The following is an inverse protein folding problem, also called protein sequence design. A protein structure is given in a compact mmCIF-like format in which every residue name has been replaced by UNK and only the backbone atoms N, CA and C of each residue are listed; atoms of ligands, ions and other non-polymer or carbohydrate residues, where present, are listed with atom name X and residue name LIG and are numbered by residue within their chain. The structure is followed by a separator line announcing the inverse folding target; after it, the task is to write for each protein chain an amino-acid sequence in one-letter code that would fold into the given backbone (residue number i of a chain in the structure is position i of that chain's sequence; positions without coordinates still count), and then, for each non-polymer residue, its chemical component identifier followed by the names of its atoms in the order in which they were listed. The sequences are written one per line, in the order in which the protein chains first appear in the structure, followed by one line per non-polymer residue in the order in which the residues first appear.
data_IF_873733129404
#
_entry.id   IF_873733129404
#
_cell.length_a   1.000
_cell.length_b   1.000
_cell.length_c   1.000
_cell.angle_alpha   90.00
_cell.angle_beta   90.00
_cell.angle_gamma   90.00
#
_symmetry.space_group_name_H-M   'P 1'
#
loop_
_entity.id
_entity.type
_entity.pdbx_description
1 polymer ?
#
# COMPACT_ATOMS: atom_id res chain seq x y z
N UNK A 1 6.00 4.47 -5.13
CA UNK A 1 6.91 3.55 -4.59
C UNK A 1 8.27 3.81 -4.17
N UNK A 2 8.98 4.02 -2.74
CA UNK A 2 10.42 4.72 -3.51
C UNK A 2 11.13 3.33 -2.70
N UNK A 3 12.54 2.82 -2.60
CA UNK A 3 13.16 2.12 -1.65
C UNK A 3 13.23 2.06 -0.19
N UNK A 4 13.08 3.59 0.23
CA UNK A 4 12.82 3.15 1.66
C UNK A 4 11.46 2.87 2.13
N UNK A 5 10.53 3.07 1.56
CA UNK A 5 9.22 2.34 2.11
C UNK A 5 9.24 0.53 1.29
N UNK A 6 10.01 -0.35 0.58
CA UNK A 6 9.90 -1.02 0.13
C UNK A 6 10.58 -1.99 1.22
N UNK A 7 11.83 -1.21 1.95
CA UNK A 7 13.19 -1.62 3.09
C UNK A 7 11.73 -2.28 4.34
N UNK A 8 11.30 -1.15 4.56
CA UNK A 8 10.24 -0.77 5.78
C UNK A 8 9.24 -2.11 5.81
N UNK A 9 8.29 -2.10 4.83
CA UNK A 9 7.51 -3.01 4.47
C UNK A 9 8.09 -4.87 4.74
N UNK A 10 8.87 -4.83 4.10
CA UNK A 10 10.05 -6.04 3.92
C UNK A 10 10.04 -6.40 5.21
N UNK A 11 10.62 -5.31 6.21
CA UNK A 11 11.22 -5.83 7.36
C UNK A 11 9.40 -6.09 8.63
N UNK A 12 8.94 -4.70 8.23
CA UNK A 12 7.79 -4.90 8.97
C UNK A 12 6.96 -6.59 8.83
N UNK A 13 7.25 -6.73 7.18
CA UNK A 13 6.06 -8.62 7.31
C UNK A 13 7.19 -9.37 7.85
N UNK A 14 8.75 -9.40 7.82
CA UNK A 14 9.60 -10.08 8.33
C UNK A 14 9.75 -10.09 9.67
N UNK A 15 9.53 -9.00 10.39
CA UNK A 15 9.13 -9.44 12.08
C UNK A 15 8.19 -9.64 12.54
N UNK A 16 6.55 -9.36 11.77
CA UNK A 16 5.00 -9.75 12.16
C UNK A 16 4.77 -10.87 12.08
N UNK A 17 5.08 -11.76 10.40
CA UNK A 17 4.77 -12.36 9.80
C UNK A 17 3.52 -12.31 8.91
N UNK A 18 3.77 -11.88 7.71
CA UNK A 18 2.93 -11.75 6.27
C UNK A 18 1.25 -12.19 6.73
N UNK A 19 1.25 -13.14 7.41
CA UNK A 19 -0.66 -13.20 7.44
C UNK A 19 -0.90 -12.10 8.90
N UNK A 20 -0.04 -11.51 9.30
CA UNK A 20 -0.46 -10.44 10.21
C UNK A 20 -0.17 -8.65 10.03
N UNK A 21 0.41 -9.19 8.59
CA UNK A 21 0.57 -7.45 7.58
C UNK A 21 -0.55 -7.19 6.72
N UNK A 22 -0.82 -5.93 6.69
CA UNK A 22 -1.64 -5.83 5.56
C UNK A 22 -1.38 -4.25 4.85
N UNK A 23 -0.80 -3.66 3.79
CA UNK A 23 -0.63 -2.55 3.32
C UNK A 23 -2.19 -1.36 2.88
N UNK A 24 -1.75 -0.40 3.34
CA UNK A 24 -2.67 0.47 3.13
C UNK A 24 -2.20 1.38 2.19
N UNK A 25 -2.80 1.77 0.79
CA UNK A 25 -2.45 2.72 -0.03
C UNK A 25 -3.39 4.03 0.17
N UNK A 26 -2.73 5.35 0.46
CA UNK A 26 -3.42 6.51 0.43
C UNK A 26 -3.13 7.30 -0.54
N UNK A 27 -2.65 6.66 -1.63
CA UNK A 27 -1.97 8.05 -2.79
C UNK A 27 -2.94 8.21 -3.92
N UNK A 28 -2.90 9.21 -4.27
CA UNK A 28 -3.80 10.23 -5.25
C UNK A 28 -4.15 9.99 -6.84
N UNK A 29 -3.42 8.68 -6.81
CA UNK A 29 -2.86 8.54 -8.11
C UNK A 29 -3.17 7.07 -8.43
N UNK A 30 -3.94 6.76 -9.27
CA UNK A 30 -4.54 5.14 -9.33
C UNK A 30 -3.35 4.39 -10.19
N UNK A 31 -2.70 5.20 -11.64
CA UNK A 31 -1.69 3.97 -11.40
C UNK A 31 -0.43 3.70 -10.82
N UNK A 32 0.12 5.19 -10.24
CA UNK A 32 0.91 4.93 -8.90
C UNK A 32 0.62 4.14 -7.62
N UNK A 33 -0.88 4.35 -6.97
CA UNK A 33 -1.02 3.06 -6.32
C UNK A 33 -1.02 1.55 -7.12
N UNK A 34 -1.37 1.20 -7.72
CA UNK A 34 -1.48 0.12 -8.60
C UNK A 34 -0.32 -0.34 -8.60
N UNK A 35 0.56 0.45 -9.42
CA UNK A 35 2.30 0.43 -9.45
C UNK A 35 2.98 -0.19 -7.80
N UNK A 36 2.32 0.42 -6.77
CA UNK A 36 2.70 0.22 -5.35
C UNK A 36 1.88 -0.83 -4.58
N UNK A 37 0.91 -1.18 -4.87
CA UNK A 37 0.30 -2.47 -4.93
C UNK A 37 1.09 -3.80 -5.31
N UNK A 38 1.43 -3.90 -7.11
CA UNK A 38 2.27 -5.02 -7.34
C UNK A 38 3.50 -4.80 -7.03
N UNK A 39 3.94 -3.93 -6.95
CA UNK A 39 5.20 -4.37 -6.15
C UNK A 39 5.34 -4.81 -4.33
N UNK A 40 4.35 -4.80 -3.76
CA UNK A 40 4.16 -5.50 -2.81
C UNK A 40 4.03 -6.57 -2.73
N UNK A 41 3.30 -6.63 -3.51
CA UNK A 41 2.37 -8.39 -3.67
C UNK A 41 3.52 -9.49 -4.72
N UNK A 42 3.97 -8.57 -5.94
CA UNK A 42 4.63 -9.40 -7.09
C UNK A 42 5.91 -9.25 -6.86
N UNK A 43 6.42 -8.72 -6.08
CA UNK A 43 8.10 -7.85 -6.20
C UNK A 43 8.44 -6.74 -6.99
N UNK A 44 9.37 -5.72 -6.93
CA UNK A 44 9.41 -4.38 -7.86
C UNK A 44 9.76 -5.17 -8.94
N UNK A 45 9.13 -4.81 -10.09
CA UNK A 45 9.17 -4.83 -11.43
C UNK A 45 10.26 -4.13 -12.19
N UNK A 46 10.87 -3.20 -11.58
CA UNK A 46 12.19 -2.13 -12.28
C UNK A 46 13.42 -3.29 -11.86
N UNK A 47 13.17 -4.47 -11.08
CA UNK A 47 14.68 -5.13 -10.80
C UNK A 47 15.79 -4.09 -9.78
N UNK A 48 15.11 -2.97 -9.17
CA UNK A 48 15.70 -2.74 -8.17
C UNK A 48 15.49 -2.65 -6.97
N UNK A 49 16.47 -2.28 -6.08
CA UNK A 49 15.63 -1.99 -4.34
C UNK A 49 15.60 -3.16 -3.52
N UNK A 50 14.65 -3.39 -2.39
CA UNK A 50 14.58 -4.45 -1.20
C UNK A 50 13.71 -5.18 -1.78
N UNK A 51 12.76 -4.79 -2.94
CA UNK A 51 11.35 -6.01 -3.18
C UNK A 51 11.83 -6.91 -4.44
N UNK A 52 13.41 -6.23 -4.97
CA UNK A 52 14.10 -7.46 -6.39
C UNK A 52 13.60 -9.01 -6.17
N UNK A 53 12.95 -9.16 -7.09
CA UNK A 53 12.71 -10.95 -6.93
C UNK A 53 11.40 -11.29 -5.96
N UNK A 54 11.29 -10.48 -4.77
CA UNK A 54 10.80 -11.05 -3.26
C UNK A 54 9.37 -10.13 -3.68
N UNK A 55 8.17 -11.72 -3.72
CA UNK A 55 7.19 -11.22 -3.79
C UNK A 55 6.76 -11.46 -2.02
N UNK A 56 6.06 -10.85 -1.30
CA UNK A 56 5.58 -10.57 -0.19
C UNK A 56 4.41 -10.96 0.10
N UNK A 57 2.93 -11.40 -1.01
CA UNK A 57 2.21 -11.51 -0.96
C UNK A 57 1.42 -10.90 0.22
N UNK A 58 1.50 -9.86 0.51
CA UNK A 58 0.23 -9.15 1.46
C UNK A 58 -0.33 -8.60 0.98
N UNK A 59 -1.78 -8.32 1.38
CA UNK A 59 -2.61 -8.08 1.28
C UNK A 59 -2.47 -6.35 1.07
N UNK A 60 -3.33 -5.85 0.32
CA UNK A 60 -2.86 -4.76 -0.36
C UNK A 60 -4.65 -4.07 -0.46
N UNK A 61 -4.96 -2.91 -0.05
CA UNK A 61 -6.05 -2.32 0.28
C UNK A 61 -6.03 -0.78 -0.03
N UNK A 62 -6.57 -0.09 -0.89
CA UNK A 62 -6.53 1.18 -1.01
C UNK A 62 -7.78 1.85 0.51
N UNK A 63 -7.17 2.98 0.90
CA UNK A 63 -8.27 3.78 1.78
C UNK A 63 -9.70 3.74 1.68
N UNK A 64 -10.00 3.94 -0.10
CA UNK A 64 -11.26 3.84 0.01
C UNK A 64 -12.08 2.53 -0.21
N UNK A 65 -11.37 1.50 -0.32
CA UNK A 65 -12.07 -0.01 -0.01
C UNK A 65 -12.18 -0.03 1.51
N UNK A 66 -11.49 0.93 2.29
CA UNK A 66 -11.76 0.34 4.08
C UNK A 66 -12.07 1.56 4.44
N UNK A 67 -12.96 2.05 4.13
CA UNK A 67 -13.66 3.85 3.96
C UNK A 67 -15.01 3.29 5.71
N UNK A 68 -15.44 2.26 5.83
CA UNK A 68 -16.04 1.92 6.82
C UNK A 68 -15.57 1.87 7.98
N UNK A 69 -14.38 1.20 7.95
CA UNK A 69 -13.47 0.97 9.17
C UNK A 69 -12.69 2.48 9.95
N UNK A 70 -13.44 3.76 8.94
CA UNK A 70 -12.99 4.64 9.22
C UNK A 70 -13.78 5.73 10.18
N UNK A 71 -13.73 6.37 10.99
CA UNK A 71 -14.47 7.15 11.36
C UNK A 71 -14.97 8.43 10.28
N UNK A 72 -15.86 8.19 10.18
CA UNK A 72 -17.31 9.32 9.17
C UNK A 72 -16.66 10.56 9.62
N UNK A 73 -16.40 11.27 10.07
CA UNK A 73 -15.81 12.86 10.28
C UNK A 73 -14.57 12.71 10.01
N UNK A 74 -13.57 11.92 10.70
CA UNK A 74 -11.96 12.14 10.18
C UNK A 74 -12.32 11.87 8.51
N UNK A 75 -12.78 11.05 7.79
CA UNK A 75 -12.99 10.67 6.30
C UNK A 75 -13.58 11.59 5.53
N UNK A 76 -14.43 12.20 5.65
CA UNK A 76 -14.98 13.29 5.25
C UNK A 76 -13.91 14.56 5.21
N UNK A 77 -13.21 14.77 6.33
CA UNK A 77 -12.54 15.49 6.62
C UNK A 77 -10.62 15.78 5.99
N UNK A 78 -10.77 14.48 5.64
CA UNK A 78 -9.31 13.94 5.45
C UNK A 78 -9.28 13.51 3.55
N UNK A 79 -10.26 12.56 3.49
CA UNK A 79 -10.37 11.78 2.46
C UNK A 79 -11.35 12.20 1.12
N UNK A 80 -12.32 12.70 1.49
CA UNK A 80 -13.69 12.86 0.64
C UNK A 80 -13.22 14.16 -0.59
N UNK A 81 -12.70 14.77 -0.53
CA UNK A 81 -11.89 15.47 -1.92
C UNK A 81 -11.30 14.58 -2.80
N UNK A 82 -10.20 14.06 -2.44
CA UNK A 82 -9.57 12.91 -2.89
C UNK A 82 -10.06 12.13 -3.79
N UNK A 83 -11.24 11.54 -2.84
CA UNK A 83 -12.25 10.22 -3.45
C UNK A 83 -13.43 10.97 -4.33
N UNK A 84 -13.41 12.23 -4.69
CA UNK A 84 -14.50 12.53 -5.64
C UNK A 84 -13.68 12.78 -6.85
N UNK A 85 -12.37 12.98 -6.55
CA UNK A 85 -11.32 13.25 -8.37
C UNK A 85 -10.55 12.07 -8.94
N UNK A 86 -10.58 11.24 -8.08
CA UNK A 86 -10.18 9.99 -8.74
C UNK A 86 -10.82 9.04 -9.49
#
# INVERSE_FOLDING_TARGET
MDMANQARIKETAEKFGSDKVVVILGGAEAESAGLTAETVINGDPTYAGPLTNIALKLPVYHIFEIKDLIDPEVYDAQISMMEMVL
#
